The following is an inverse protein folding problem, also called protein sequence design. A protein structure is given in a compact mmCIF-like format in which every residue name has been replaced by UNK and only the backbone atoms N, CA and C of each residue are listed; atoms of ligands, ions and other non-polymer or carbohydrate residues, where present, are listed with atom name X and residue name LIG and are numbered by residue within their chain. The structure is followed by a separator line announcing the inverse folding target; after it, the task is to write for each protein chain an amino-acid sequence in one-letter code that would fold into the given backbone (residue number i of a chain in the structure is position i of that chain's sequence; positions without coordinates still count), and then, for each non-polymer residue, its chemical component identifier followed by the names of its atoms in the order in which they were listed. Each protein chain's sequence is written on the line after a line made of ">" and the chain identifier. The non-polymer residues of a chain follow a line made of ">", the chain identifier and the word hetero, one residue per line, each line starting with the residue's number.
data_IF_796308569311
#
_entry.id   IF_796308569311
#
_cell.length_a   1.000
_cell.length_b   1.000
_cell.length_c   1.000
_cell.angle_alpha   90.00
_cell.angle_beta   90.00
_cell.angle_gamma   90.00
#
_symmetry.space_group_name_H-M   'P 1'
#
loop_
_entity.id
_entity.type
_entity.pdbx_description
1 polymer ?
#
# COMPACT_ATOMS: atom_id res chain seq x y z
N UNK A 1 21.86 -5.75 -4.97
CA UNK A 1 20.64 -6.31 -5.38
C UNK A 1 20.15 -6.74 -3.75
N UNK A 2 19.29 -5.83 -3.55
CA UNK A 2 18.61 -5.74 -2.53
C UNK A 2 17.76 -6.77 -2.49
N UNK A 3 17.19 -7.99 -1.67
CA UNK A 3 16.97 -8.88 -1.36
C UNK A 3 15.33 -8.31 -1.17
N UNK A 4 14.16 -8.40 -1.22
CA UNK A 4 13.02 -8.54 -0.98
C UNK A 4 12.88 -9.32 0.77
N UNK A 5 12.29 -8.64 1.89
CA UNK A 5 12.24 -9.78 2.95
C UNK A 5 11.23 -8.95 3.71
N UNK A 6 10.61 -9.90 4.48
CA UNK A 6 9.36 -9.63 5.56
C UNK A 6 9.89 -10.29 6.37
N UNK A 7 9.96 -10.05 7.89
CA UNK A 7 11.01 -10.35 9.36
C UNK A 7 9.71 -10.21 9.93
N UNK A 8 8.93 -11.51 11.01
CA UNK A 8 8.31 -10.95 12.09
C UNK A 8 8.94 -11.66 13.18
N UNK A 9 8.82 -11.26 14.43
CA UNK A 9 9.18 -11.16 15.29
C UNK A 9 8.41 -11.28 16.95
N UNK A 10 8.76 -11.29 17.86
CA UNK A 10 8.11 -11.13 18.87
C UNK A 10 8.58 -10.32 19.91
N UNK A 11 8.35 -9.61 21.08
CA UNK A 11 9.06 -8.91 21.85
C UNK A 11 8.61 -10.19 23.43
N UNK A 12 9.74 -10.96 24.03
CA UNK A 12 9.56 -11.87 24.67
C UNK A 12 9.01 -11.18 26.43
N UNK A 13 8.41 -11.48 27.11
CA UNK A 13 7.79 -10.86 28.98
C UNK A 13 6.91 -9.72 28.15
N UNK A 14 6.04 -9.50 26.74
CA UNK A 14 4.85 -8.65 26.57
C UNK A 14 4.34 -9.18 25.33
N UNK A 15 2.80 -8.67 25.16
CA UNK A 15 1.60 -8.95 24.65
C UNK A 15 1.96 -8.20 23.13
N UNK A 16 3.05 -8.16 22.64
CA UNK A 16 3.48 -7.16 21.50
C UNK A 16 4.37 -8.12 20.22
N UNK A 17 3.46 -7.96 19.40
CA UNK A 17 4.35 -8.19 17.64
C UNK A 17 4.83 -7.76 16.90
N UNK A 18 6.18 -7.49 16.15
CA UNK A 18 6.62 -6.70 15.50
C UNK A 18 6.57 -7.41 14.09
N UNK A 19 7.09 -6.59 12.96
CA UNK A 19 7.62 -6.64 11.64
C UNK A 19 8.47 -6.18 11.06
N UNK A 20 9.15 -6.39 10.34
CA UNK A 20 10.28 -5.53 9.27
C UNK A 20 9.91 -6.09 8.18
N UNK A 21 10.07 -4.98 6.96
CA UNK A 21 9.84 -5.51 5.48
C UNK A 21 11.02 -4.21 4.98
N UNK A 22 11.25 -4.68 3.92
CA UNK A 22 11.90 -4.10 2.18
C UNK A 22 11.94 -4.73 1.65
N UNK A 23 11.63 -3.53 0.72
CA UNK A 23 10.77 -4.41 -0.66
C UNK A 23 11.51 -3.25 -1.92
N UNK A 24 12.72 -3.42 -1.99
CA UNK A 24 13.63 -2.23 -2.82
C UNK A 24 13.46 -3.02 -4.27
N UNK A 25 13.33 -4.29 -4.51
CA UNK A 25 13.29 -5.11 -5.79
C UNK A 25 11.62 -4.38 -6.28
N UNK A 26 10.76 -5.29 -5.73
CA UNK A 26 9.45 -4.74 -6.13
C UNK A 26 9.16 -3.36 -6.37
N UNK A 27 9.74 -2.96 -5.39
CA UNK A 27 8.90 -1.43 -5.23
C UNK A 27 9.35 -0.61 -7.05
N UNK A 28 10.64 -0.95 -7.16
CA UNK A 28 11.71 -0.53 -8.36
C UNK A 28 11.05 -1.25 -9.89
N UNK A 29 10.30 -2.77 -9.91
CA UNK A 29 8.96 -3.02 -10.66
C UNK A 29 8.19 -2.31 -10.88
N UNK A 30 7.26 -2.39 -9.75
CA UNK A 30 6.17 -0.99 -9.95
C UNK A 30 6.04 0.29 -10.42
N UNK A 31 7.55 1.28 -9.60
CA UNK A 31 7.63 2.17 -10.57
C UNK A 31 8.06 2.38 -11.99
N UNK A 32 8.77 1.06 -12.52
CA UNK A 32 9.03 0.62 -13.80
C UNK A 32 7.93 0.46 -14.66
N UNK A 33 6.79 0.39 -14.18
CA UNK A 33 5.86 0.00 -15.40
C UNK A 33 5.30 0.88 -15.95
N UNK A 34 5.12 2.70 -15.64
CA UNK A 34 4.91 3.81 -16.17
C UNK A 34 6.25 4.79 -15.47
N UNK A 35 6.04 5.89 -16.06
CA UNK A 35 6.85 7.20 -15.94
C UNK A 35 5.99 7.64 -14.85
N UNK A 36 6.21 7.32 -13.86
CA UNK A 36 5.71 8.24 -11.96
C UNK A 36 6.65 9.41 -12.14
N UNK A 37 5.85 11.02 -11.46
CA UNK A 37 6.37 11.41 -11.03
C UNK A 37 6.86 11.30 -9.56
N UNK A 38 7.92 11.99 -9.30
CA UNK A 38 8.18 11.07 -7.87
C UNK A 38 7.67 11.47 -6.65
N UNK A 39 6.39 12.05 -6.34
CA UNK A 39 5.47 12.26 -5.42
C UNK A 39 4.79 10.59 -5.48
N UNK A 40 4.00 10.52 -6.84
CA UNK A 40 3.84 9.18 -7.02
C UNK A 40 4.37 8.12 -6.88
N UNK A 41 5.80 8.38 -7.15
CA UNK A 41 6.66 7.27 -6.60
C UNK A 41 6.67 6.67 -5.42
N UNK A 42 6.45 7.39 -4.36
CA UNK A 42 7.35 7.44 -2.77
C UNK A 42 5.20 7.40 -2.58
N UNK A 43 4.37 7.63 -2.84
CA UNK A 43 3.17 7.36 -2.47
C UNK A 43 2.90 6.12 -2.87
N UNK A 44 3.12 5.34 -4.30
CA UNK A 44 3.03 3.56 -4.15
C UNK A 44 4.14 2.94 -3.05
N UNK A 45 5.41 3.29 -3.29
CA UNK A 45 5.90 3.15 -2.42
C UNK A 45 5.41 2.65 -0.37
N UNK A 46 5.15 4.00 -0.17
CA UNK A 46 4.21 3.54 1.25
C UNK A 46 3.36 2.71 1.09
N UNK A 47 2.25 2.67 -0.11
CA UNK A 47 1.41 2.11 -0.20
C UNK A 47 1.86 0.39 -0.27
N UNK A 48 2.50 0.13 -0.59
CA UNK A 48 4.00 -1.28 -1.03
C UNK A 48 3.82 -1.81 0.09
N UNK A 49 4.56 -1.20 0.97
CA UNK A 49 5.51 -1.24 2.12
C UNK A 49 3.97 -1.47 3.26
N UNK A 50 2.88 -0.86 3.70
CA UNK A 50 1.56 -0.69 3.93
C UNK A 50 0.82 -2.17 3.74
N UNK A 51 0.75 -2.52 2.28
CA UNK A 51 0.12 -3.29 2.32
C UNK A 51 0.73 -4.43 2.51
N UNK A 52 2.20 -4.81 2.06
CA UNK A 52 3.04 -5.90 2.82
C UNK A 52 2.96 -6.32 4.13
N UNK A 53 2.87 -5.13 4.69
CA UNK A 53 2.75 -5.44 6.43
C UNK A 53 1.49 -5.98 6.64
N UNK A 54 0.19 -5.62 6.36
CA UNK A 54 -1.19 -6.05 6.39
C UNK A 54 -1.23 -7.34 5.82
N UNK A 55 -0.71 -7.68 4.85
CA UNK A 55 -0.68 -8.88 4.14
C UNK A 55 -0.22 -9.62 5.65
N UNK A 56 0.71 -9.56 6.17
CA UNK A 56 1.56 -10.92 6.68
C UNK A 56 1.00 -10.89 8.14
N UNK A 57 0.06 -9.85 8.07
CA UNK A 57 -1.42 -9.98 9.58
C UNK A 57 -2.46 -11.12 9.32
N UNK A 58 -2.42 -11.62 7.97
CA UNK A 58 -3.52 -12.30 7.57
C UNK A 58 -3.38 -13.62 8.39
N UNK A 59 -4.33 -14.56 8.93
CA UNK A 59 -4.56 -15.85 9.62
C UNK A 59 -4.81 -16.92 8.00
N UNK A 60 -5.13 -16.45 6.85
CA UNK A 60 -5.64 -17.28 5.79
C UNK A 60 -4.96 -17.06 4.22
N UNK A 61 -5.79 -17.70 3.49
CA UNK A 61 -5.01 -17.58 2.19
C UNK A 61 -6.21 -16.93 1.80
N UNK A 62 -5.69 -15.90 0.61
CA UNK A 62 -6.71 -15.06 -0.11
C UNK A 62 -5.79 -13.22 -0.27
N UNK A 63 -6.44 -12.69 -1.10
CA UNK A 63 -5.69 -11.66 -1.62
C UNK A 63 -6.34 -10.04 -0.50
N UNK A 64 -5.70 -9.07 -0.53
CA UNK A 64 -5.78 -7.89 0.21
C UNK A 64 -5.47 -6.61 -0.83
N UNK A 65 -6.38 -5.78 -1.48
CA UNK A 65 -6.44 -4.71 -2.23
C UNK A 65 -5.97 -3.39 -1.24
N UNK A 66 -5.21 -2.66 -1.15
CA UNK A 66 -4.83 -1.51 -0.07
C UNK A 66 -5.63 -0.31 -1.65
N UNK A 67 -6.00 0.74 -0.92
CA UNK A 67 -6.36 1.35 -2.32
C UNK A 67 -6.69 2.76 -1.80
N UNK A 68 -6.05 3.75 -2.18
CA UNK A 68 -6.36 5.09 -2.04
C UNK A 68 -7.41 6.00 -3.24
N UNK A 69 -8.19 6.27 -3.35
CA UNK A 69 -9.19 7.01 -4.13
C UNK A 69 -9.38 8.53 -3.66
N UNK A 70 -9.50 9.65 -4.64
CA UNK A 70 -9.74 10.92 -3.94
C UNK A 70 -9.81 11.78 -5.68
N UNK A 71 -10.54 13.24 -4.96
CA UNK A 71 -10.57 14.04 -6.68
C UNK A 71 -9.71 14.77 -6.74
N UNK A 72 -8.20 14.71 -6.51
CA UNK A 72 -6.78 15.54 -6.74
C UNK A 72 -6.31 14.89 -7.90
N UNK A 73 -5.11 15.72 -8.59
CA UNK A 73 -4.71 15.18 -9.47
C UNK A 73 -4.22 13.47 -9.70
N UNK A 74 -3.81 12.55 -8.31
CA UNK A 74 -3.79 11.46 -8.46
C UNK A 74 -5.39 10.90 -7.86
N UNK A 75 -6.19 10.07 -8.93
CA UNK A 75 -7.31 9.96 -8.76
C UNK A 75 -7.48 8.14 -7.86
N UNK A 76 -6.49 7.73 -7.90
CA UNK A 76 -6.13 6.66 -7.48
C UNK A 76 -4.76 5.86 -7.44
N UNK A 77 -4.43 5.29 -6.35
CA UNK A 77 -2.92 4.72 -6.38
C UNK A 77 -3.73 3.61 -5.47
N UNK A 78 -3.64 2.22 -5.99
CA UNK A 78 -3.46 0.92 -5.42
C UNK A 78 -2.38 0.06 -5.51
N UNK A 79 -2.37 -0.86 -4.43
CA UNK A 79 -1.44 -1.82 -3.94
C UNK A 79 -2.35 -3.39 -3.64
N UNK A 80 -1.92 -4.58 -4.89
CA UNK A 80 -2.81 -5.85 -4.36
C UNK A 80 -1.74 -6.54 -4.28
N UNK A 81 -1.93 -7.43 -2.79
CA UNK A 81 -0.94 -8.18 -2.55
C UNK A 81 -2.00 -9.78 -2.19
N UNK A 82 -1.25 -10.86 -2.07
CA UNK A 82 -1.80 -12.16 -1.56
C UNK A 82 -0.70 -12.77 -0.53
N UNK A 83 -1.40 -13.63 0.30
CA UNK A 83 -0.71 -14.49 1.26
C UNK A 83 0.52 -14.74 0.89
N UNK A 84 1.03 -15.24 -0.40
CA UNK A 84 2.59 -15.27 -0.45
C UNK A 84 3.73 -14.34 -0.97
N UNK A 85 2.97 -12.66 -0.27
CA UNK A 85 3.26 -11.60 -1.00
C UNK A 85 3.95 -11.69 -2.19
N UNK A 86 3.02 -11.31 -3.28
CA UNK A 86 3.31 -11.53 -4.63
C UNK A 86 2.36 -10.07 -4.56
N UNK A 87 3.18 -8.90 -4.73
CA UNK A 87 2.86 -7.40 -5.03
C UNK A 87 3.03 -7.18 -6.19
N UNK A 88 1.10 -5.88 -6.39
CA UNK A 88 1.82 -5.60 -7.76
C UNK A 88 1.05 -4.30 -7.28
N UNK A 89 1.17 -3.17 -8.01
CA UNK A 89 0.10 -1.92 -8.12
C UNK A 89 0.37 -1.14 -9.09
N UNK A 90 -0.17 0.01 -9.27
CA UNK A 90 -0.33 0.94 -10.26
C UNK A 90 -0.93 2.53 -9.33
N UNK A 91 -1.02 3.45 -10.40
CA UNK A 91 -1.45 4.46 -9.94
C UNK A 91 -2.16 5.10 -11.52
N UNK A 92 -2.96 6.01 -11.09
CA UNK A 92 -4.20 7.18 -11.86
C UNK A 92 -3.61 8.28 -11.46
N UNK A 93 -3.20 8.76 -12.51
CA UNK A 93 -2.78 10.55 -12.19
C UNK A 93 -3.24 10.96 -13.98
N UNK A 94 -3.52 12.90 -13.54
CA UNK A 94 -3.84 13.50 -14.82
C UNK A 94 -3.34 15.28 -14.81
N UNK A 95 -2.53 15.48 -15.62
CA UNK A 95 -2.28 16.97 -15.63
C UNK A 95 -0.92 16.94 -14.96
N UNK A 96 -0.89 18.43 -14.39
CA UNK A 96 0.28 18.52 -13.70
C UNK A 96 0.57 17.95 -12.25
N UNK A 97 1.48 16.87 -11.81
CA UNK A 97 1.54 16.65 -10.38
C UNK A 97 2.26 17.80 -10.00
N UNK A 98 1.92 18.53 -8.41
CA UNK A 98 3.00 18.93 -7.49
C UNK A 98 3.95 18.40 -6.82
N UNK A 99 5.25 19.24 -6.95
CA UNK A 99 6.19 18.40 -5.82
C UNK A 99 6.36 18.75 -4.90
N UNK A 100 5.34 17.76 -4.40
CA UNK A 100 4.94 17.29 -2.73
C UNK A 100 5.06 15.73 -2.40
N UNK A 101 5.35 15.80 -0.99
CA UNK A 101 4.62 14.71 -0.39
C UNK A 101 3.28 14.45 -0.12
N UNK A 102 3.01 15.72 0.33
CA UNK A 102 1.32 15.83 1.08
C UNK A 102 -0.03 15.29 0.14
N UNK A 103 -0.04 14.22 1.08
CA UNK A 103 -1.33 13.19 0.18
C UNK A 103 -2.48 13.56 -0.02
N UNK A 104 -2.61 14.46 0.50
CA UNK A 104 -3.76 15.96 0.34
C UNK A 104 -3.81 16.86 -0.57
N UNK A 105 -2.76 17.01 -1.20
CA UNK A 105 -2.18 17.90 -2.45
C UNK A 105 -2.37 16.87 -3.53
N UNK A 106 -2.04 15.91 -3.06
CA UNK A 106 -2.09 14.74 -4.17
C UNK A 106 -3.60 14.00 -4.74
N UNK A 107 -3.81 13.61 -3.52
CA UNK A 107 -5.52 12.62 -3.42
C UNK A 107 -6.27 13.61 -3.45
N UNK A 108 -6.02 14.71 -2.42
CA UNK A 108 -7.60 16.15 -2.77
C UNK A 108 -8.47 15.27 -1.58
N UNK A 109 -9.52 15.04 -1.62
CA UNK A 109 -10.53 14.78 -0.65
C UNK A 109 -10.62 12.89 -1.38
N UNK A 110 -10.95 12.22 -0.04
CA UNK A 110 -10.45 10.81 -0.60
C UNK A 110 -10.79 10.14 0.52
N UNK A 111 -10.81 8.44 0.01
CA UNK A 111 -11.07 7.52 1.27
C UNK A 111 -9.79 6.61 1.03
N UNK A 112 -9.17 5.86 2.21
CA UNK A 112 -8.68 4.89 2.09
C UNK A 112 -9.64 3.65 1.76
N UNK A 113 -9.70 2.43 1.07
CA UNK A 113 -10.37 1.36 0.71
C UNK A 113 -9.26 0.69 1.03
N UNK A 114 -9.67 -0.76 2.14
CA UNK A 114 -8.91 -1.87 2.36
C UNK A 114 -9.78 -2.92 1.88
N UNK A 115 -9.63 -3.70 0.81
CA UNK A 115 -10.38 -5.06 0.68
C UNK A 115 -9.60 -6.32 1.09
N UNK A 116 -10.41 -7.02 1.48
CA UNK A 116 -9.56 -8.39 1.74
C UNK A 116 -10.67 -9.58 1.54
N UNK A 117 -9.91 -10.61 0.48
CA UNK A 117 -10.89 -11.65 -0.16
C UNK A 117 -10.34 -12.66 0.04
N UNK A 118 -10.60 -13.73 1.25
CA UNK A 118 -9.96 -14.66 1.34
C UNK A 118 -10.47 -16.03 -0.26
N UNK A 119 -9.90 -17.02 -0.10
CA UNK A 119 -10.17 -18.17 -1.21
C UNK A 119 -11.47 -18.60 -0.60
N UNK A 120 -11.16 -18.75 0.50
CA UNK A 120 -12.91 -19.54 1.52
C UNK A 120 -13.45 -18.44 2.53
N UNK A 121 -14.39 -18.37 2.26
CA UNK A 121 -15.03 -17.59 2.48
C UNK A 121 -15.71 -15.94 2.47
N UNK A 122 -15.92 -14.98 3.37
CA UNK A 122 -16.62 -13.56 2.60
C UNK A 122 -15.71 -12.55 2.46
N UNK A 123 -15.95 -11.78 1.43
CA UNK A 123 -15.15 -10.61 1.25
C UNK A 123 -15.77 -9.89 2.41
N UNK A 124 -14.23 -9.07 2.82
CA UNK A 124 -14.79 -7.96 4.10
C UNK A 124 -13.93 -6.46 2.86
N UNK A 125 -14.23 -5.34 3.25
CA UNK A 125 -14.06 -4.22 2.54
C UNK A 125 -13.92 -3.46 3.89
N UNK A 126 -13.27 -2.36 4.63
CA UNK A 126 -12.60 -1.55 5.28
C UNK A 126 -12.86 -0.14 4.45
N UNK A 127 -13.34 1.19 4.74
CA UNK A 127 -13.34 2.63 4.11
C UNK A 127 -13.30 3.38 4.98
N UNK A 128 -11.90 4.22 5.04
CA UNK A 128 -11.46 4.89 5.84
C UNK A 128 -11.85 6.39 5.42
N UNK A 129 -11.82 7.71 5.70
CA UNK A 129 -11.53 8.78 5.60
C UNK A 129 -10.42 9.19 4.87
N UNK A 130 -9.66 10.08 4.23
CA UNK A 130 -8.32 10.24 4.35
C UNK A 130 -8.24 11.48 4.88
N UNK A 131 -8.31 11.50 6.00
CA UNK A 131 -8.22 12.33 7.13
C UNK A 131 -6.82 12.76 7.89
N UNK A 132 -5.93 12.08 7.63
CA UNK A 132 -4.39 12.05 8.30
C UNK A 132 -3.64 12.35 7.09
N UNK A 133 -2.43 13.29 7.91
CA UNK A 133 -1.60 14.16 7.16
C UNK A 133 -0.82 12.30 6.34
N UNK A 134 -0.55 11.56 6.68
CA UNK A 134 0.28 10.57 6.32
C UNK A 134 -0.57 9.27 6.31
N UNK A 135 0.07 8.25 5.51
CA UNK A 135 -0.70 6.85 5.25
C UNK A 135 -1.11 6.14 6.21
N UNK A 136 -0.07 6.09 7.48
CA UNK A 136 0.49 5.91 8.74
C UNK A 136 -0.44 5.81 9.41
#
# INVERSE_FOLDING_TARGET
>A
MTTDNLYRYLFDGVSVRGELVQLGDTYQQIIASKEYPAPIQNLLGELLVATSLLTATLKFEGSITVQLQGDGPVSLAVINGDHDQKLRGVARFEGEIPATNNIHELMGKGYLVITITPTKGERYQGVVGLEGDTLA
#
